data_IF_686255501855
#
_entry.id   IF_686255501855
#
_cell.length_a   1.000
_cell.length_b   1.000
_cell.length_c   1.000
_cell.angle_alpha   90.00
_cell.angle_beta   90.00
_cell.angle_gamma   90.00
#
_symmetry.space_group_name_H-M   'P 1'
#
loop_
_entity.id
_entity.type
_entity.pdbx_description
1 polymer ?
#
# COMPACT_ATOMS: atom_id res chain seq x y z
N UNK A 1 -18.41 15.08 16.48
CA UNK A 1 -19.34 14.38 15.72
C UNK A 1 -20.02 14.88 15.28
N UNK A 2 -20.51 13.78 13.54
CA UNK A 2 -21.11 14.31 12.76
C UNK A 2 -22.83 12.93 12.73
N UNK A 3 -22.58 12.04 13.82
CA UNK A 3 -23.53 11.58 13.85
C UNK A 3 -24.48 10.90 15.55
N UNK A 4 -24.94 10.72 16.23
CA UNK A 4 -25.03 10.46 17.47
C UNK A 4 -26.64 9.34 16.89
N UNK A 5 -26.04 8.04 17.80
CA UNK A 5 -27.27 7.28 18.07
C UNK A 5 -28.33 7.69 18.92
N UNK A 6 -29.93 7.53 18.69
CA UNK A 6 -30.69 7.82 19.88
C UNK A 6 -31.36 6.46 20.06
N UNK A 7 -31.85 6.21 21.40
CA UNK A 7 -32.51 4.89 21.62
C UNK A 7 -33.36 4.92 22.64
N UNK A 8 -34.19 3.90 23.27
CA UNK A 8 -35.30 3.96 24.28
C UNK A 8 -34.04 3.86 25.10
N UNK A 9 -34.85 4.52 26.45
CA UNK A 9 -33.50 4.24 27.71
C UNK A 9 -34.27 3.42 28.32
N UNK A 10 -33.26 2.32 28.92
CA UNK A 10 -33.61 1.01 29.32
C UNK A 10 -33.16 1.38 30.72
N UNK A 11 -34.18 0.23 31.46
CA UNK A 11 -34.19 -0.18 32.83
C UNK A 11 -33.47 -0.59 33.34
N UNK A 12 -32.12 0.21 33.61
CA UNK A 12 -31.08 -0.96 34.31
C UNK A 12 -30.80 -1.45 35.87
N UNK A 13 -31.02 -2.75 35.55
CA UNK A 13 -30.57 -2.96 36.95
C UNK A 13 -29.55 -3.69 37.33
N UNK A 14 -28.92 -4.03 36.53
CA UNK A 14 -27.44 -3.92 37.02
C UNK A 14 -26.35 -4.09 35.22
N UNK A 15 -25.13 -3.38 35.32
CA UNK A 15 -23.71 -3.49 34.53
C UNK A 15 -23.30 -4.88 34.36
N UNK A 16 -22.54 -5.44 33.25
CA UNK A 16 -21.74 -6.50 33.02
C UNK A 16 -20.44 -6.31 32.37
N UNK A 17 -19.68 -6.62 32.08
CA UNK A 17 -18.91 -6.67 31.35
C UNK A 17 -18.56 -7.71 30.44
N UNK A 18 -17.95 -7.84 29.53
CA UNK A 18 -17.51 -9.15 28.60
C UNK A 18 -16.87 -8.61 27.25
N UNK A 19 -16.29 -9.47 26.91
CA UNK A 19 -15.01 -9.19 25.39
C UNK A 19 -14.70 -10.71 25.10
N UNK A 20 -14.41 -10.47 23.77
CA UNK A 20 -13.85 -11.61 23.14
C UNK A 20 -12.84 -11.27 22.27
N UNK A 21 -11.27 -11.66 23.00
CA UNK A 21 -10.05 -11.05 22.31
C UNK A 21 -9.02 -12.30 21.34
N UNK A 22 -7.87 -12.03 20.86
CA UNK A 22 -7.20 -13.25 20.31
C UNK A 22 -5.93 -12.57 21.91
N UNK A 23 -6.03 -14.41 22.60
CA UNK A 23 -5.12 -14.41 23.09
C UNK A 23 -3.74 -14.94 22.63
N UNK A 24 -2.60 -13.98 22.21
CA UNK A 24 -1.43 -13.68 21.93
C UNK A 24 -0.43 -14.40 22.62
N UNK A 25 -0.76 -15.19 24.08
CA UNK A 25 0.59 -16.08 24.85
C UNK A 25 0.80 -16.78 23.60
N UNK A 26 2.10 -17.48 23.86
CA UNK A 26 2.54 -18.32 23.61
C UNK A 26 2.29 -19.84 23.67
N UNK A 27 1.46 -20.08 25.10
CA UNK A 27 0.96 -21.32 25.24
C UNK A 27 -0.62 -21.31 24.84
N UNK A 28 -1.35 -20.20 24.64
CA UNK A 28 -2.89 -20.44 24.12
C UNK A 28 -2.83 -20.30 22.45
N UNK A 29 -2.42 -18.70 22.14
CA UNK A 29 -2.69 -18.88 20.48
C UNK A 29 -4.14 -19.19 20.46
N UNK A 30 -5.33 -18.68 20.72
CA UNK A 30 -6.86 -18.95 20.77
C UNK A 30 -7.59 -18.17 20.96
N UNK A 31 -8.98 -17.37 20.59
CA UNK A 31 -9.82 -17.32 21.30
C UNK A 31 -9.81 -16.93 22.88
N UNK A 32 -10.24 -15.76 23.35
CA UNK A 32 -10.42 -15.75 24.86
C UNK A 32 -12.09 -14.74 24.89
N UNK A 33 -12.52 -15.71 25.77
CA UNK A 33 -13.47 -14.75 27.04
C UNK A 33 -12.66 -13.95 27.79
N UNK A 34 -12.96 -12.71 28.02
CA UNK A 34 -13.09 -11.91 29.15
C UNK A 34 -14.35 -11.61 29.87
N UNK A 35 -15.14 -11.99 31.37
CA UNK A 35 -16.07 -11.63 31.93
C UNK A 35 -16.40 -10.97 32.59
N UNK A 36 -16.49 -9.73 33.52
CA UNK A 36 -16.59 -9.34 34.82
C UNK A 36 -18.59 -9.09 35.01
N UNK A 37 -18.25 -8.81 36.56
CA UNK A 37 -20.10 -8.32 36.98
C UNK A 37 -19.77 -6.96 37.29
N UNK A 38 -18.87 -6.44 36.84
CA UNK A 38 -18.83 -4.81 36.79
C UNK A 38 -18.37 -4.29 35.33
N UNK A 39 -19.75 -3.82 34.79
CA UNK A 39 -19.46 -3.28 33.92
C UNK A 39 -20.10 -1.80 33.78
N UNK A 40 -19.88 -0.95 32.41
CA UNK A 40 -19.95 0.70 32.49
C UNK A 40 -18.90 1.34 33.08
N UNK A 41 -17.68 0.44 33.10
CA UNK A 41 -16.21 1.24 33.44
C UNK A 41 -15.09 0.88 32.74
N UNK A 42 -13.90 1.87 32.79
CA UNK A 42 -12.49 1.22 32.33
C UNK A 42 -12.37 -0.01 32.91
N UNK A 43 -11.86 -1.14 32.14
CA UNK A 43 -11.77 -2.36 32.40
C UNK A 43 -10.36 -2.23 32.71
N UNK A 44 -9.39 -1.55 32.47
CA UNK A 44 -8.04 -1.78 33.18
C UNK A 44 -8.29 -1.43 34.74
N UNK A 45 -9.24 -0.16 35.04
CA UNK A 45 -9.71 -0.21 36.58
C UNK A 45 -10.60 -1.28 37.44
N UNK A 46 -10.90 -2.49 36.80
CA UNK A 46 -11.36 -3.42 37.75
C UNK A 46 -9.98 -4.47 38.43
N UNK A 47 -10.54 -4.77 39.67
CA UNK A 47 -10.04 -5.70 40.37
C UNK A 47 -9.84 -7.01 39.37
N UNK A 48 -8.70 -7.42 39.24
CA UNK A 48 -8.25 -8.21 38.67
C UNK A 48 -8.61 -9.92 39.07
N UNK A 49 -8.74 -9.84 40.33
CA UNK A 49 -9.98 -11.03 41.08
C UNK A 49 -11.57 -11.23 40.44
N UNK A 50 -11.81 -10.22 39.69
CA UNK A 50 -13.13 -10.16 39.58
C UNK A 50 -13.28 -10.01 37.94
N UNK A 51 -12.14 -9.74 37.71
CA UNK A 51 -11.93 -10.68 35.82
C UNK A 51 -11.64 -12.09 35.29
N UNK A 52 -13.04 -12.82 34.74
CA UNK A 52 -12.48 -13.65 34.60
C UNK A 52 -12.63 -14.33 33.21
N UNK A 53 -11.54 -15.37 32.99
CA UNK A 53 -10.65 -15.42 31.78
C UNK A 53 -11.05 -16.94 31.29
N UNK A 54 -11.24 -17.13 30.19
CA UNK A 54 -11.18 -18.51 29.70
C UNK A 54 -11.27 -18.51 28.39
N UNK A 55 -9.86 -19.62 28.12
CA UNK A 55 -9.34 -19.56 26.44
C UNK A 55 -10.44 -20.93 25.96
N UNK A 56 -10.63 -20.20 24.64
CA UNK A 56 -11.71 -20.50 23.99
C UNK A 56 -10.99 -21.75 22.49
N UNK A 57 -11.21 -23.33 22.47
CA UNK A 57 -11.02 -23.94 21.61
C UNK A 57 -11.20 -23.11 19.99
N UNK A 58 -10.28 -23.01 19.33
CA UNK A 58 -10.82 -22.12 17.73
C UNK A 58 -11.55 -22.97 16.88
N UNK A 59 -11.78 -24.44 17.89
CA UNK A 59 -12.35 -25.53 16.24
C UNK A 59 -13.96 -25.68 16.80
N UNK A 60 -14.04 -25.77 18.45
CA UNK A 60 -15.34 -25.97 18.85
C UNK A 60 -16.06 -24.47 19.26
N UNK A 61 -15.13 -23.54 19.62
CA UNK A 61 -15.91 -22.70 20.09
C UNK A 61 -16.52 -22.56 21.27
N UNK A 62 -16.74 -21.45 21.84
CA UNK A 62 -17.65 -21.45 23.36
C UNK A 62 -18.61 -22.36 23.51
N UNK A 63 -18.17 -23.34 24.49
CA UNK A 63 -19.80 -24.18 24.20
C UNK A 63 -20.12 -23.61 25.97
N UNK A 64 -21.82 -24.19 25.81
CA UNK A 64 -22.52 -23.39 27.14
C UNK A 64 -22.28 -23.85 28.71
N UNK A 65 -21.79 -25.21 28.84
CA UNK A 65 -21.18 -25.68 29.37
C UNK A 65 -20.26 -24.56 30.14
N UNK A 66 -19.19 -24.11 29.18
CA UNK A 66 -17.90 -23.37 29.55
C UNK A 66 -18.43 -21.83 30.22
N UNK A 67 -19.46 -21.36 29.53
CA UNK A 67 -20.04 -20.24 29.62
C UNK A 67 -20.48 -20.66 30.84
N UNK A 68 -21.10 -21.43 31.34
CA UNK A 68 -21.89 -21.70 32.96
C UNK A 68 -20.62 -21.42 33.65
N UNK A 69 -19.63 -22.31 33.97
CA UNK A 69 -18.47 -22.08 34.57
C UNK A 69 -17.93 -21.15 35.04
N UNK A 70 -17.87 -20.19 33.85
CA UNK A 70 -17.11 -19.05 33.87
C UNK A 70 -18.33 -17.67 35.21
N UNK A 71 -19.70 -18.03 34.06
CA UNK A 71 -20.28 -17.54 34.98
C UNK A 71 -20.86 -17.69 36.68
N UNK A 72 -20.75 -18.97 37.13
CA UNK A 72 -21.20 -19.69 37.96
C UNK A 72 -19.67 -19.31 39.40
N UNK A 73 -18.21 -19.01 38.38
CA UNK A 73 -17.32 -18.45 39.11
C UNK A 73 -17.32 -16.96 39.38
N UNK A 74 -18.12 -16.22 38.46
CA UNK A 74 -18.34 -14.61 38.85
C UNK A 74 -19.60 -14.51 39.23
N UNK A 75 -20.18 -15.17 40.09
CA UNK A 75 -21.58 -15.23 41.23
C UNK A 75 -22.64 -15.19 40.65
N UNK A 76 -22.73 -15.42 39.15
CA UNK A 76 -23.98 -15.06 38.65
C UNK A 76 -25.13 -16.19 39.29
N UNK A 77 -26.38 -15.56 40.06
CA UNK A 77 -27.21 -16.26 40.15
C UNK A 77 -27.78 -17.73 39.41
N UNK A 78 -27.53 -18.43 40.26
CA UNK A 78 -28.24 -19.81 39.04
C UNK A 78 -29.49 -20.17 38.71
N UNK A 79 -30.75 -18.90 38.48
CA UNK A 79 -32.02 -18.90 38.13
C UNK A 79 -31.29 -18.62 36.47
N UNK A 80 -30.11 -17.65 36.46
CA UNK A 80 -29.68 -16.66 35.33
C UNK A 80 -28.82 -17.44 34.50
N UNK A 81 -27.98 -18.13 34.81
CA UNK A 81 -26.73 -19.01 34.61
C UNK A 81 -27.39 -19.52 32.87
N UNK A 82 -28.16 -20.07 32.46
CA UNK A 82 -28.46 -20.74 31.40
C UNK A 82 -28.91 -19.05 30.43
N UNK A 83 -29.42 -17.89 30.52
CA UNK A 83 -29.54 -16.80 30.25
C UNK A 83 -28.26 -16.17 29.78
N UNK A 84 -27.19 -15.92 30.94
CA UNK A 84 -26.13 -15.70 30.73
C UNK A 84 -25.09 -15.97 29.82
N UNK A 85 -25.36 -17.85 29.99
CA UNK A 85 -24.49 -19.12 28.67
C UNK A 85 -25.16 -18.74 27.39
N UNK A 86 -26.30 -18.42 27.29
CA UNK A 86 -26.86 -18.22 25.94
C UNK A 86 -26.48 -16.94 25.19
N UNK A 87 -26.39 -15.94 26.10
CA UNK A 87 -26.18 -14.86 25.52
C UNK A 87 -24.65 -14.78 25.52
N UNK A 88 -23.45 -14.76 25.79
CA UNK A 88 -22.30 -14.96 25.62
C UNK A 88 -21.38 -15.99 24.18
N UNK A 89 -22.57 -17.24 24.38
CA UNK A 89 -22.22 -18.02 23.05
C UNK A 89 -23.02 -17.50 21.76
N UNK A 90 -23.90 -16.68 21.77
CA UNK A 90 -24.60 -16.36 20.89
C UNK A 90 -23.20 -14.85 20.17
N UNK A 91 -22.70 -14.22 21.38
CA UNK A 91 -21.73 -13.02 20.95
C UNK A 91 -20.19 -14.20 20.27
N UNK A 92 -19.76 -15.21 21.14
CA UNK A 92 -18.96 -15.70 20.36
C UNK A 92 -19.12 -16.23 19.15
N UNK A 93 -20.42 -16.80 18.91
CA UNK A 93 -20.37 -16.78 17.40
C UNK A 93 -20.44 -15.77 16.18
N UNK A 94 -20.68 -14.73 16.96
CA UNK A 94 -20.53 -13.48 15.86
C UNK A 94 -19.18 -12.85 16.08
N UNK A 95 -18.64 -13.16 16.83
CA UNK A 95 -17.22 -12.89 16.93
C UNK A 95 -16.59 -13.86 15.78
N UNK A 96 -16.75 -15.10 15.97
CA UNK A 96 -15.99 -16.07 14.91
C UNK A 96 -16.55 -15.59 13.48
N UNK A 97 -18.38 -15.42 13.46
CA UNK A 97 -18.83 -15.40 11.81
C UNK A 97 -18.33 -14.37 11.45
N UNK A 98 -17.79 -13.11 12.01
CA UNK A 98 -17.71 -11.73 11.75
C UNK A 98 -16.02 -11.59 11.42
N UNK A 99 -14.86 -12.61 11.65
CA UNK A 99 -13.54 -12.25 11.82
C UNK A 99 -13.08 -11.37 12.64
N UNK A 100 -13.46 -11.51 13.94
CA UNK A 100 -13.22 -10.38 15.04
C UNK A 100 -12.19 -10.68 15.42
N UNK A 101 -11.18 -9.63 15.34
CA UNK A 101 -10.02 -9.27 16.78
C UNK A 101 -10.56 -9.25 18.38
N UNK A 102 -11.17 -8.04 18.11
CA UNK A 102 -12.46 -7.35 19.54
C UNK A 102 -13.57 -7.68 19.41
N UNK A 103 -14.21 -7.81 19.79
CA UNK A 103 -15.73 -7.78 20.35
C UNK A 103 -16.12 -7.60 21.42
N UNK A 104 -16.03 -6.39 22.28
CA UNK A 104 -16.02 -5.69 23.38
C UNK A 104 -18.06 -5.12 23.82
N UNK A 105 -18.43 -5.78 24.86
CA UNK A 105 -19.84 -5.24 25.42
C UNK A 105 -19.41 -4.54 26.35
N UNK A 106 -19.48 -3.36 26.67
CA UNK A 106 -19.25 -2.68 27.69
C UNK A 106 -19.92 -1.28 27.66
N UNK A 107 -21.09 -1.30 28.53
CA UNK A 107 -21.52 -2.18 29.21
C UNK A 107 -22.52 -3.06 28.85
N UNK A 108 -22.84 -4.54 28.82
CA UNK A 108 -23.89 -5.55 28.72
C UNK A 108 -24.81 -5.21 30.01
N UNK A 109 -26.50 -5.15 29.78
CA UNK A 109 -27.05 -4.78 31.09
C UNK A 109 -28.20 -5.83 31.38
N UNK A 110 -28.50 -5.90 32.40
CA UNK A 110 -29.79 -7.21 32.66
C UNK A 110 -30.89 -5.44 33.05
N UNK A 111 -31.80 -5.45 32.64
CA UNK A 111 -33.26 -4.63 32.90
C UNK A 111 -34.05 -5.34 34.24
N UNK A 112 -34.94 -4.41 34.61
CA UNK A 112 -35.52 -4.75 35.64
C UNK A 112 -36.64 -6.21 35.06
N UNK A 113 -37.00 -6.46 34.23
CA UNK A 113 -37.15 -7.87 33.87
C UNK A 113 -36.84 -9.07 33.36
N UNK A 114 -35.31 -8.47 33.81
CA UNK A 114 -34.33 -9.56 33.72
C UNK A 114 -34.03 -9.69 32.21
N UNK A 115 -34.53 -9.27 30.86
CA UNK A 115 -34.19 -9.15 29.94
C UNK A 115 -32.42 -8.87 29.81
N UNK A 116 -31.42 -9.36 28.61
CA UNK A 116 -29.84 -8.58 28.51
C UNK A 116 -30.25 -8.11 27.83
N UNK A 117 -29.16 -6.91 27.26
CA UNK A 117 -29.05 -6.02 25.92
C UNK A 117 -27.33 -5.91 25.96
N UNK A 118 -27.17 -5.43 24.96
CA UNK A 118 -25.96 -4.77 24.72
C UNK A 118 -26.22 -3.24 24.56
N UNK A 119 -25.58 -2.45 25.68
CA UNK A 119 -25.69 -1.25 25.62
C UNK A 119 -24.89 -0.61 24.75
N UNK A 120 -23.56 -0.90 24.69
CA UNK A 120 -22.43 -0.32 23.92
C UNK A 120 -21.85 -2.02 23.29
N UNK A 121 -20.98 -1.75 21.87
CA UNK A 121 -20.73 -2.64 21.07
C UNK A 121 -19.32 -2.18 20.60
N UNK A 122 -18.33 -2.09 20.88
CA UNK A 122 -16.94 -1.95 19.78
C UNK A 122 -16.53 -3.61 19.32
N UNK A 123 -16.45 -3.33 18.21
CA UNK A 123 -16.30 -4.29 17.38
C UNK A 123 -15.01 -4.29 16.64
N UNK A 124 -13.73 -4.59 16.39
CA UNK A 124 -12.94 -4.86 15.59
C UNK A 124 -12.89 -6.08 14.39
N UNK A 125 -12.85 -5.76 13.34
CA UNK A 125 -12.61 -7.00 12.47
C UNK A 125 -11.01 -6.89 12.05
N UNK A 126 -10.46 -8.16 11.70
CA UNK A 126 -9.59 -8.44 11.12
C UNK A 126 -9.43 -8.29 9.79
N UNK A 127 -8.59 -7.40 9.21
CA UNK A 127 -8.07 -6.42 7.88
C UNK A 127 -7.96 -7.32 6.96
N UNK A 128 -7.24 -8.48 7.15
CA UNK A 128 -6.97 -9.54 5.95
C UNK A 128 -8.24 -10.25 5.69
N UNK A 129 -9.41 -10.40 6.85
CA UNK A 129 -10.60 -11.03 6.23
C UNK A 129 -12.28 -10.18 5.89
N UNK A 130 -11.55 -8.77 5.48
CA UNK A 130 -13.10 -8.12 5.09
C UNK A 130 -12.97 -8.26 3.51
N UNK A 131 -12.67 -9.05 2.89
CA UNK A 131 -12.83 -9.37 1.53
C UNK A 131 -14.06 -10.52 1.62
N UNK A 132 -14.02 -11.46 2.72
CA UNK A 132 -15.34 -12.45 3.37
C UNK A 132 -16.40 -11.67 3.36
N UNK A 133 -16.22 -10.37 3.47
CA UNK A 133 -17.74 -9.35 4.20
C UNK A 133 -18.06 -8.17 3.29
N UNK A 134 -18.73 -8.37 2.06
CA UNK A 134 -18.44 -8.02 1.19
C UNK A 134 -19.72 -6.65 1.38
N UNK A 135 -20.50 -6.99 1.96
CA UNK A 135 -21.69 -6.65 2.99
C UNK A 135 -21.88 -5.52 3.71
N UNK A 136 -20.49 -5.00 4.04
CA UNK A 136 -19.48 -4.24 4.91
C UNK A 136 -19.33 -2.96 4.26
N UNK A 137 -19.29 -2.83 2.81
CA UNK A 137 -18.91 -2.30 2.24
C UNK A 137 -17.45 -1.57 2.42
N UNK A 138 -16.97 -2.22 2.91
CA UNK A 138 -15.23 -1.88 3.41
C UNK A 138 -14.37 -1.90 1.93
N UNK A 139 -13.99 -1.42 1.12
CA UNK A 139 -12.99 -1.83 -0.07
C UNK A 139 -11.57 -2.15 0.31
N UNK A 140 -10.90 -1.31 1.09
CA UNK A 140 -9.46 -1.36 1.90
C UNK A 140 -9.68 -1.30 3.11
N UNK A 141 -9.33 -2.16 4.08
CA UNK A 141 -8.89 -2.20 5.53
C UNK A 141 -7.87 -1.37 5.90
N UNK A 142 -7.27 -0.96 6.71
CA UNK A 142 -5.98 0.10 6.99
C UNK A 142 -6.09 0.21 8.11
N UNK A 143 -5.09 -0.01 8.90
CA UNK A 143 -4.93 0.20 10.71
C UNK A 143 -4.52 1.48 10.21
N UNK A 144 -5.26 2.81 10.57
CA UNK A 144 -4.39 4.01 10.83
C UNK A 144 -4.34 4.47 12.09
N UNK A 145 -3.80 5.16 12.45
CA UNK A 145 -3.64 6.11 13.87
C UNK A 145 -4.44 6.86 14.14
N UNK A 146 -5.30 7.39 13.07
CA UNK A 146 -5.97 8.53 12.71
C UNK A 146 -6.74 8.56 11.67
N UNK A 147 -7.64 9.91 11.36
CA UNK A 147 -7.77 9.95 9.91
C UNK A 147 -7.64 9.68 8.81
N UNK A 148 -7.62 9.02 7.99
CA UNK A 148 -7.13 9.04 6.46
C UNK A 148 -6.21 10.26 5.76
N UNK A 149 -5.47 10.69 5.53
CA UNK A 149 -4.91 11.95 4.49
C UNK A 149 -4.98 11.12 2.98
N UNK A 150 -5.10 12.72 2.30
CA UNK A 150 -5.54 12.60 1.15
C UNK A 150 -4.53 12.12 0.20
N UNK A 151 -3.47 11.65 0.42
CA UNK A 151 -1.87 10.90 0.44
C UNK A 151 -2.57 9.07 0.11
N UNK A 152 -3.07 8.87 1.83
CA UNK A 152 -3.28 7.44 1.66
C UNK A 152 -4.09 6.86 1.04
N UNK A 153 -5.78 7.48 0.73
CA UNK A 153 -6.51 7.61 -0.25
C UNK A 153 -6.16 7.20 -1.60
N UNK A 154 -4.71 8.18 -1.82
CA UNK A 154 -4.42 7.50 -3.21
C UNK A 154 -3.85 6.28 -3.73
N UNK A 155 -2.93 6.22 -2.16
CA UNK A 155 -2.06 4.90 -2.06
C UNK A 155 -3.15 3.59 -2.19
N UNK A 156 -4.38 3.84 -0.97
CA UNK A 156 -5.46 2.81 -1.69
C UNK A 156 -5.91 2.51 -3.04
N UNK A 157 -6.34 3.41 -3.74
CA UNK A 157 -6.54 3.70 -5.26
C UNK A 157 -5.13 2.97 -5.94
N UNK A 158 -4.08 3.20 -5.77
CA UNK A 158 -3.18 2.49 -6.57
C UNK A 158 -2.74 1.21 -6.03
N UNK A 159 -3.17 0.25 -5.10
CA UNK A 159 -3.37 -1.05 -4.56
C UNK A 159 -4.37 -1.68 -5.38
N UNK A 160 -5.47 -1.11 -5.56
CA UNK A 160 -6.68 -1.75 -6.56
C UNK A 160 -6.01 -1.71 -7.64
N UNK A 161 -4.97 -1.06 -8.54
CA UNK A 161 -4.89 -1.11 -9.48
C UNK A 161 -5.11 -2.53 -10.73
N UNK A 162 -4.04 -3.50 -9.70
CA UNK A 162 -3.13 -4.84 -10.17
C UNK A 162 -3.57 -5.54 -8.82
N UNK A 163 -3.58 -6.55 -8.67
CA UNK A 163 -3.28 -7.94 -7.63
C UNK A 163 -1.38 -8.68 -7.73
N UNK A 164 -1.08 -7.85 -9.13
CA UNK A 164 -0.06 -8.56 -9.19
C UNK A 164 1.13 -7.41 -8.08
N UNK A 165 2.19 -7.92 -7.44
CA UNK A 165 2.92 -7.24 -6.20
C UNK A 165 2.06 -5.93 -5.69
N UNK A 166 2.89 -5.68 -4.25
CA UNK A 166 2.71 -4.50 -3.77
C UNK A 166 3.01 -2.66 -4.20
N UNK A 167 1.73 -2.07 -4.17
CA UNK A 167 1.74 -0.61 -4.49
C UNK A 167 1.21 0.29 -3.37
N UNK A 168 2.15 -0.27 -1.99
CA UNK A 168 1.45 0.21 -0.72
C UNK A 168 2.26 2.15 -0.90
N UNK A 169 1.41 2.51 0.04
CA UNK A 169 2.00 4.24 0.26
C UNK A 169 1.04 4.49 1.44
N UNK A 170 1.69 5.35 2.42
CA UNK A 170 1.18 5.42 3.37
C UNK A 170 1.74 7.07 3.84
N UNK A 171 0.97 7.87 4.63
CA UNK A 171 1.61 9.19 5.09
C UNK A 171 2.51 8.23 6.63
N UNK A 172 3.70 9.22 6.90
CA UNK A 172 4.10 9.22 8.09
C UNK A 172 4.34 10.01 9.05
N UNK A 173 3.03 11.12 9.28
CA UNK A 173 2.69 12.21 9.79
C UNK A 173 3.44 13.00 9.34
N UNK A 174 4.12 13.32 7.98
CA UNK A 174 4.53 14.39 7.14
C UNK A 174 3.60 15.64 7.58
N UNK A 175 4.73 16.95 7.98
CA UNK A 175 4.11 18.07 8.09
C UNK A 175 4.48 18.77 6.36
N UNK A 176 3.63 19.28 6.06
CA UNK A 176 4.00 19.89 4.73
C UNK A 176 4.47 21.15 4.61
N UNK A 177 5.12 21.85 5.78
CA UNK A 177 5.68 23.31 6.01
C UNK A 177 7.11 22.62 6.31
N UNK A 178 7.11 22.07 7.43
CA UNK A 178 8.57 21.85 8.45
C UNK A 178 9.70 21.08 6.91
N UNK A 179 10.69 21.65 6.88
CA UNK A 179 11.98 21.01 6.04
C UNK A 179 12.62 19.84 7.12
N UNK A 180 13.16 19.13 5.83
CA UNK A 180 13.91 17.73 6.17
C UNK A 180 13.30 16.41 5.82
N UNK A 181 12.31 16.76 4.88
CA UNK A 181 11.56 15.28 4.96
C UNK A 181 12.19 14.98 2.98
N UNK A 182 12.07 13.54 2.85
CA UNK A 182 12.66 12.68 1.78
C UNK A 182 11.16 11.88 1.78
N UNK A 183 11.33 12.00 0.45
CA UNK A 183 9.98 11.05 -0.29
C UNK A 183 10.82 9.69 -0.26
N UNK A 184 10.32 9.04 0.46
CA UNK A 184 10.59 7.71 0.53
C UNK A 184 10.05 6.18 -0.22
N UNK A 185 10.58 5.50 -1.28
CA UNK A 185 10.19 4.66 -2.16
C UNK A 185 11.13 3.28 -1.61
N UNK A 186 10.77 2.41 -0.60
CA UNK A 186 11.56 1.53 -0.78
C UNK A 186 10.97 0.25 -1.37
N UNK A 187 11.85 -0.84 -1.65
CA UNK A 187 11.59 -2.20 -2.31
C UNK A 187 11.66 -3.32 -1.02
N UNK A 188 10.33 -3.68 -0.70
CA UNK A 188 10.13 -4.45 0.20
C UNK A 188 10.10 -4.23 1.49
N UNK A 189 9.32 -4.80 2.28
CA UNK A 189 9.43 -4.64 3.61
C UNK A 189 10.21 -4.26 4.59
N UNK A 190 11.12 -5.41 4.66
CA UNK A 190 12.18 -5.30 5.85
C UNK A 190 13.27 -4.31 5.88
N UNK A 191 13.77 -4.04 4.02
CA UNK A 191 14.95 -3.01 3.60
C UNK A 191 14.24 -2.01 3.86
N UNK A 192 12.43 -1.09 3.98
CA UNK A 192 12.16 -0.05 4.38
C UNK A 192 12.32 0.31 5.74
N UNK A 193 12.08 -0.55 6.85
CA UNK A 193 12.41 -0.20 7.87
C UNK A 193 14.09 0.05 8.42
N UNK A 194 15.10 -0.68 7.77
CA UNK A 194 16.08 -0.32 7.87
C UNK A 194 16.34 0.64 7.15
N UNK A 195 15.98 1.28 5.40
CA UNK A 195 16.20 2.73 5.50
C UNK A 195 16.07 3.35 6.06
N UNK A 196 14.43 3.38 7.25
CA UNK A 196 13.68 4.78 8.11
C UNK A 196 14.81 4.84 8.75
N UNK A 197 15.36 3.44 9.77
CA UNK A 197 16.80 3.77 10.76
C UNK A 197 17.50 4.70 10.31
N UNK A 198 18.30 4.06 8.98
CA UNK A 198 19.32 4.99 8.24
C UNK A 198 18.97 6.04 8.21
N UNK A 199 17.69 7.07 7.21
CA UNK A 199 16.93 8.28 7.16
C UNK A 199 17.31 8.72 8.65
N UNK A 200 16.58 8.46 9.65
CA UNK A 200 16.41 8.74 10.90
C UNK A 200 18.15 9.49 11.64
N UNK A 201 18.93 7.99 11.68
CA UNK A 201 20.31 8.23 11.88
C UNK A 201 21.21 9.22 11.29
N UNK A 202 21.07 9.84 10.22
CA UNK A 202 21.56 11.04 9.54
C UNK A 202 20.68 12.43 9.61
N UNK A 203 19.14 12.19 10.55
CA UNK A 203 18.60 13.12 11.04
C UNK A 203 17.48 13.71 10.02
N UNK A 204 17.17 13.07 8.91
CA UNK A 204 16.23 13.07 8.02
C UNK A 204 14.94 12.33 8.21
N UNK A 205 13.93 12.82 7.90
CA UNK A 205 12.69 12.32 7.82
C UNK A 205 12.21 11.63 6.54
N UNK A 206 11.70 10.66 6.52
CA UNK A 206 10.48 10.18 5.36
C UNK A 206 9.31 10.88 5.72
N UNK A 207 8.59 11.52 4.79
CA UNK A 207 7.64 12.32 4.00
C UNK A 207 6.25 10.83 3.74
N UNK A 208 6.64 9.63 3.67
CA UNK A 208 6.05 8.71 3.49
C UNK A 208 6.22 7.47 3.60
N UNK A 209 6.19 6.01 3.50
CA UNK A 209 6.23 4.77 3.58
C UNK A 209 5.58 4.52 2.29
N UNK A 210 6.43 3.43 1.54
CA UNK A 210 6.20 2.95 0.80
C UNK A 210 6.77 1.54 0.39
N UNK A 211 6.16 0.66 -0.39
CA UNK A 211 6.29 -0.43 -0.99
C UNK A 211 6.28 -1.13 -1.81
N UNK A 212 6.82 -1.04 -2.47
CA UNK A 212 6.67 -2.23 -4.54
C UNK A 212 7.54 -3.25 -4.29
N UNK A 213 7.46 -4.38 -3.27
CA UNK A 213 7.71 -5.50 -3.49
C UNK A 213 6.68 -6.71 -4.10
N UNK A 214 7.17 -7.85 -4.08
CA UNK A 214 6.35 -8.72 -4.83
C UNK A 214 6.72 -8.49 -6.34
N UNK A 215 7.02 -7.74 -7.18
CA UNK A 215 7.01 -7.95 -8.75
C UNK A 215 5.95 -7.04 -9.27
N UNK A 216 5.44 -6.16 -8.62
CA UNK A 216 4.68 -5.17 -9.10
C UNK A 216 4.81 -5.03 -10.69
N UNK A 217 3.98 -4.80 -11.49
CA UNK A 217 3.91 -4.13 -12.64
C UNK A 217 4.35 -2.30 -12.70
N UNK A 218 5.26 -2.12 -13.91
CA UNK A 218 5.90 -0.72 -13.64
C UNK A 218 5.36 0.30 -13.64
N UNK A 219 3.61 -0.13 -14.36
CA UNK A 219 2.59 1.33 -14.09
C UNK A 219 2.31 1.63 -12.43
N UNK A 220 2.26 0.16 -11.74
CA UNK A 220 2.09 0.13 -10.60
C UNK A 220 2.99 1.24 -9.25
N UNK A 221 4.43 0.78 -10.14
CA UNK A 221 5.24 1.70 -9.52
C UNK A 221 5.40 2.92 -9.82
N UNK A 222 5.34 3.08 -11.28
CA UNK A 222 5.10 4.84 -11.46
C UNK A 222 4.12 5.23 -10.96
N UNK A 223 3.08 4.75 -9.99
CA UNK A 223 2.31 5.63 -9.50
C UNK A 223 2.47 6.08 -7.90
N UNK A 224 2.79 4.67 -7.84
CA UNK A 224 3.52 5.07 -6.40
C UNK A 224 4.47 6.28 -6.20
N UNK A 225 5.60 5.92 -7.08
CA UNK A 225 6.85 7.19 -7.39
C UNK A 225 6.15 8.57 -7.69
N UNK A 226 5.44 8.51 -8.61
CA UNK A 226 4.57 9.89 -8.88
C UNK A 226 3.56 10.31 -8.27
N UNK A 227 3.03 9.74 -7.02
CA UNK A 227 2.39 10.00 -5.72
C UNK A 227 3.40 10.72 -4.52
N UNK A 228 4.41 10.08 -4.29
CA UNK A 228 5.76 10.41 -3.63
C UNK A 228 6.00 11.77 -3.89
N UNK A 229 6.84 11.62 -5.28
CA UNK A 229 7.53 13.26 -5.94
C UNK A 229 6.11 14.43 -5.76
N UNK A 230 5.40 13.60 -5.73
CA UNK A 230 4.23 14.85 -5.76
C UNK A 230 3.79 15.41 -4.57
N UNK A 231 4.42 15.30 -3.52
CA UNK A 231 3.90 15.76 -2.03
C UNK A 231 4.92 16.98 -2.13
N UNK A 232 4.40 18.38 -1.42
CA UNK A 232 4.89 19.55 -1.17
C UNK A 232 6.08 19.19 -0.47
N UNK A 233 6.83 20.15 -1.04
CA UNK A 233 8.04 20.57 0.47
C UNK A 233 9.09 19.28 0.52
N UNK A 234 8.92 18.05 0.05
CA UNK A 234 10.25 17.47 0.18
C UNK A 234 11.44 17.76 -0.68
N UNK A 235 12.97 17.51 0.15
CA UNK A 235 13.76 18.12 -0.34
C UNK A 235 14.82 17.15 -1.53
N UNK A 236 14.03 15.48 -1.10
CA UNK A 236 15.01 14.61 -1.66
C UNK A 236 13.54 13.67 -2.37
N UNK A 237 14.05 12.58 -2.97
CA UNK A 237 13.70 11.17 -3.54
C UNK A 237 14.72 10.23 -3.30
N UNK A 238 14.68 9.17 -2.51
CA UNK A 238 14.97 8.03 -2.22
C UNK A 238 14.35 6.82 -2.21
N UNK A 239 14.69 6.17 -3.82
CA UNK A 239 14.13 4.73 -4.08
C UNK A 239 15.52 3.94 -3.61
N UNK A 240 15.26 2.86 -2.13
CA UNK A 240 16.04 2.04 -1.97
C UNK A 240 15.81 0.28 -1.71
N UNK A 241 16.70 -0.08 -2.29
CA UNK A 241 16.13 -1.74 -1.56
C UNK A 241 17.07 -2.63 -2.73
N UNK A 242 16.81 -3.84 -2.13
CA UNK A 242 17.46 -5.33 -2.75
C UNK A 242 16.47 -5.93 -2.68
N UNK A 243 16.14 -6.85 -3.86
CA UNK A 243 15.48 -8.16 -3.88
C UNK A 243 16.11 -9.27 -4.80
N UNK A 244 16.61 -10.40 -3.76
CA UNK A 244 16.29 -12.14 -4.39
C UNK A 244 15.58 -12.30 -4.81
N UNK A 245 15.12 -13.53 -5.76
CA UNK A 245 13.60 -14.48 -6.11
C UNK A 245 12.95 -13.87 -7.38
N UNK A 246 11.65 -13.48 -7.39
CA UNK A 246 11.14 -12.93 -8.23
C UNK A 246 11.35 -11.85 -8.45
N UNK A 247 11.73 -10.75 -7.88
CA UNK A 247 11.70 -9.52 -7.89
C UNK A 247 12.55 -8.77 -9.16
N UNK A 248 11.93 -8.94 -10.56
CA UNK A 248 12.74 -8.26 -11.97
C UNK A 248 13.06 -6.84 -11.69
N UNK A 249 14.05 -6.37 -11.33
CA UNK A 249 14.21 -4.81 -10.78
C UNK A 249 13.91 -3.62 -12.07
N UNK A 250 13.97 -4.52 -13.56
CA UNK A 250 13.74 -3.53 -14.78
C UNK A 250 12.52 -2.58 -14.73
N UNK A 251 11.52 -3.45 -13.83
CA UNK A 251 10.19 -3.05 -13.71
C UNK A 251 10.28 -1.62 -13.40
N UNK A 252 11.10 -1.36 -11.95
CA UNK A 252 11.65 -0.26 -11.38
C UNK A 252 11.92 0.62 -12.51
N UNK A 253 13.14 0.19 -12.85
CA UNK A 253 13.64 1.14 -13.91
C UNK A 253 13.32 1.69 -15.34
N UNK A 254 12.29 0.93 -15.76
CA UNK A 254 11.09 1.69 -16.86
C UNK A 254 10.23 2.80 -16.12
N UNK A 255 9.80 2.41 -15.14
CA UNK A 255 8.59 3.32 -14.32
C UNK A 255 9.48 4.49 -13.52
N UNK A 256 10.66 4.62 -13.45
CA UNK A 256 11.28 5.33 -13.03
C UNK A 256 11.98 6.53 -13.68
N UNK A 257 12.68 5.74 -15.00
CA UNK A 257 12.78 6.66 -15.92
C UNK A 257 11.41 7.37 -16.82
N UNK A 258 10.00 7.07 -16.41
CA UNK A 258 9.17 7.83 -16.85
C UNK A 258 9.18 8.78 -16.14
N UNK A 259 9.04 8.53 -14.91
CA UNK A 259 8.14 9.55 -13.56
C UNK A 259 9.50 10.69 -13.54
N UNK A 260 10.68 10.66 -13.48
CA UNK A 260 11.75 11.13 -13.70
C UNK A 260 11.83 12.06 -14.31
N UNK A 261 11.42 11.97 -15.64
CA UNK A 261 11.69 12.64 -16.82
C UNK A 261 10.32 13.40 -17.21
N UNK A 262 9.60 13.08 -16.17
CA UNK A 262 7.99 13.97 -16.33
C UNK A 262 7.98 15.21 -14.89
N UNK A 263 8.81 14.39 -13.54
CA UNK A 263 8.56 15.55 -13.16
C UNK A 263 9.50 16.26 -12.48
N UNK A 264 11.35 15.80 -12.65
CA UNK A 264 12.01 16.44 -12.47
C UNK A 264 12.68 17.43 -13.23
N UNK A 265 11.90 18.06 -14.40
CA UNK A 265 11.75 19.14 -15.46
C UNK A 265 11.07 20.36 -14.56
N UNK A 266 10.64 19.95 -13.31
CA UNK A 266 9.66 20.77 -12.69
C UNK A 266 10.47 21.30 -11.48
N UNK A 267 11.06 20.54 -10.86
CA UNK A 267 12.10 20.23 -10.09
C UNK A 267 13.46 20.24 -9.97
N UNK A 268 13.98 22.01 -10.72
CA UNK A 268 15.82 22.01 -10.86
C UNK A 268 16.74 21.81 -9.70
N UNK A 269 17.01 21.33 -9.93
CA UNK A 269 18.28 20.54 -8.52
C UNK A 269 18.09 19.72 -7.88
N UNK A 270 16.59 19.39 -7.71
CA UNK A 270 15.95 17.91 -6.76
C UNK A 270 16.55 17.12 -6.68
N UNK A 271 17.55 16.57 -5.82
CA UNK A 271 18.43 15.21 -5.69
C UNK A 271 17.43 13.83 -5.63
N UNK A 272 18.34 13.04 -6.32
CA UNK A 272 17.24 11.83 -6.27
C UNK A 272 18.42 10.64 -6.50
N UNK A 273 18.21 9.72 -5.41
CA UNK A 273 18.95 8.67 -5.05
C UNK A 273 18.10 7.73 -5.36
N UNK A 274 18.76 6.63 -5.97
CA UNK A 274 18.10 5.62 -7.00
C UNK A 274 19.43 3.91 -6.46
N UNK A 275 18.92 3.10 -5.49
CA UNK A 275 19.54 2.05 -5.38
C UNK A 275 18.90 0.80 -5.80
N UNK A 276 18.65 0.03 -7.20
CA UNK A 276 18.14 -1.11 -7.45
C UNK A 276 19.55 -2.06 -7.39
N UNK A 277 19.33 -3.03 -6.82
CA UNK A 277 20.10 -4.26 -6.22
C UNK A 277 19.28 -5.56 -6.67
N UNK A 278 20.16 -6.60 -7.21
CA UNK A 278 19.42 -8.16 -6.98
C UNK A 278 18.98 -8.49 -8.03
N UNK A 279 18.27 -9.10 -8.96
CA UNK A 279 17.31 -9.55 -9.74
C UNK A 279 17.38 -8.70 -10.82
N UNK A 280 18.49 -9.10 -12.02
CA UNK A 280 18.44 -8.45 -13.05
C UNK A 280 18.92 -6.71 -12.97
N UNK A 281 19.48 -6.73 -11.83
CA UNK A 281 20.38 -5.63 -12.18
C UNK A 281 21.11 -4.83 -12.90
N UNK A 282 21.96 -5.04 -13.89
CA UNK A 282 22.41 -4.60 -15.11
C UNK A 282 21.51 -4.55 -15.81
N UNK A 283 20.79 -5.32 -16.24
CA UNK A 283 19.78 -4.79 -17.32
C UNK A 283 18.73 -3.38 -16.88
N UNK A 284 19.00 -3.21 -15.73
CA UNK A 284 17.89 -2.14 -14.43
C UNK A 284 18.89 -1.10 -14.94
N UNK A 285 20.09 -1.40 -14.63
CA UNK A 285 21.13 0.41 -14.81
C UNK A 285 21.46 0.33 -16.08
N UNK A 286 21.29 -0.70 -16.67
CA UNK A 286 21.47 -0.28 -18.45
C UNK A 286 20.22 0.80 -18.70
N UNK A 287 18.80 0.63 -18.43
CA UNK A 287 17.82 1.33 -19.32
C UNK A 287 17.71 2.61 -18.08
N UNK A 288 18.28 2.83 -16.68
CA UNK A 288 18.79 3.83 -15.77
C UNK A 288 19.55 4.83 -17.05
N UNK A 289 20.58 4.30 -16.98
CA UNK A 289 21.95 4.85 -17.70
C UNK A 289 21.18 5.87 -19.27
N UNK A 290 20.81 4.84 -19.58
CA UNK A 290 20.28 4.78 -21.51
C UNK A 290 18.94 6.23 -21.25
N UNK A 291 18.28 6.17 -20.27
CA UNK A 291 16.71 6.73 -19.88
C UNK A 291 17.29 8.02 -19.11
N UNK A 292 18.03 8.08 -18.14
CA UNK A 292 18.17 9.40 -17.74
C UNK A 292 19.60 10.10 -17.42
N UNK A 293 20.61 9.68 -18.97
CA UNK A 293 22.38 10.21 -19.30
C UNK A 293 22.25 11.70 -19.15
N UNK A 294 21.31 12.40 -19.63
CA UNK A 294 20.81 13.70 -19.77
C UNK A 294 20.59 14.37 -18.15
N UNK A 295 20.16 13.54 -17.50
CA UNK A 295 19.74 14.24 -16.04
C UNK A 295 20.59 13.56 -15.23
N UNK A 296 21.51 12.83 -15.33
CA UNK A 296 22.79 12.47 -14.18
C UNK A 296 23.86 13.63 -14.16
N UNK A 297 24.02 13.63 -12.74
CA UNK A 297 25.29 14.16 -12.47
C UNK A 297 26.83 13.22 -12.53
N UNK A 298 28.05 12.96 -13.14
CA UNK A 298 28.55 12.05 -12.47
C UNK A 298 29.02 11.86 -11.42
N UNK A 299 28.88 10.38 -10.71
CA UNK A 299 29.19 10.40 -9.33
C UNK A 299 31.18 10.31 -9.07
N UNK A 300 31.27 11.68 -8.45
CA UNK A 300 32.82 11.84 -8.21
C UNK A 300 32.70 13.44 -7.21
N UNK A 301 31.90 14.36 -7.28
CA UNK A 301 32.33 15.51 -7.02
C UNK A 301 32.20 15.62 -5.04
N UNK A 302 31.30 14.89 -4.71
CA UNK A 302 31.84 15.13 -3.22
C UNK A 302 32.90 14.26 -2.16
N UNK A 303 34.13 14.03 -2.04
CA UNK A 303 34.56 13.59 -1.38
C UNK A 303 34.79 14.17 0.16
N UNK A 304 34.03 13.90 1.11
CA UNK A 304 33.87 14.35 2.22
C UNK A 304 35.02 13.39 3.28
N UNK A 305 35.65 14.20 3.48
CA UNK A 305 36.77 13.88 4.34
C UNK A 305 36.37 13.26 5.52
N UNK A 306 37.44 12.34 5.95
CA UNK A 306 37.02 11.88 7.36
C UNK A 306 36.60 10.37 7.72
N UNK A 307 37.27 9.62 8.58
CA UNK A 307 36.67 8.57 8.60
C UNK A 307 37.35 7.11 8.65
N UNK A 308 38.65 6.49 8.61
CA UNK A 308 38.81 5.76 8.79
C UNK A 308 37.95 4.43 9.43
N UNK A 309 37.27 3.81 9.26
CA UNK A 309 36.70 2.31 9.62
C UNK A 309 36.93 1.22 8.65
N UNK A 310 37.40 -0.06 9.03
CA UNK A 310 38.06 -1.12 8.29
C UNK A 310 37.01 -2.27 7.33
N UNK A 311 37.56 -1.97 6.62
CA UNK A 311 37.05 -2.82 5.71
C UNK A 311 36.32 -4.54 6.00
N UNK A 312 35.10 -4.67 6.13
CA UNK A 312 34.50 -6.33 5.71
C UNK A 312 34.35 -5.85 4.39
N UNK A 313 34.56 -6.79 3.25
CA UNK A 313 34.35 -7.23 2.03
C UNK A 313 32.95 -8.34 2.16
N UNK A 314 32.34 -7.46 1.71
CA UNK A 314 31.24 -8.70 0.84
C UNK A 314 30.74 -7.87 -0.36
N UNK A 315 30.46 -9.07 -0.85
CA UNK A 315 30.72 -9.22 -2.39
C UNK A 315 29.59 -8.35 -3.04
N UNK A 316 29.71 -7.81 -3.64
CA UNK A 316 28.23 -7.62 -4.76
C UNK A 316 27.28 -6.36 -4.18
N UNK A 317 28.03 -4.72 -3.90
CA UNK A 317 27.48 -3.88 -4.12
C UNK A 317 27.68 -2.78 -5.63
N UNK A 318 27.72 -2.92 -6.79
CA UNK A 318 28.07 -2.05 -7.66
C UNK A 318 26.71 -1.29 -7.82
N UNK A 319 25.89 -0.90 -6.22
CA UNK A 319 24.82 0.12 -6.88
C UNK A 319 24.98 1.68 -7.73
N UNK A 320 24.58 2.17 -8.58
CA UNK A 320 24.89 3.42 -9.02
C UNK A 320 23.51 4.16 -8.16
N UNK A 321 24.59 4.87 -7.53
CA UNK A 321 24.27 6.56 -7.12
C UNK A 321 24.06 7.34 -7.97
N UNK A 322 22.87 7.93 -9.05
CA UNK A 322 22.50 8.68 -9.70
C UNK A 322 22.29 9.86 -8.64
N UNK A 323 22.64 11.30 -9.59
CA UNK A 323 22.28 12.40 -8.98
C UNK A 323 21.47 13.25 -9.71
N UNK A 324 20.18 13.46 -10.29
CA UNK A 324 20.03 14.29 -11.44
C UNK A 324 19.88 16.17 -11.64
N UNK A 325 20.45 16.54 -12.20
CA UNK A 325 19.83 18.21 -13.09
C UNK A 325 20.05 17.91 -14.41
N UNK A 326 19.15 19.16 -14.32
CA UNK A 326 17.88 19.37 -15.24
C UNK A 326 18.65 20.44 -16.15
N UNK A 327 18.07 20.24 -17.26
CA UNK A 327 18.03 21.24 -18.72
C UNK A 327 16.55 20.99 -19.25
N UNK A 328 16.43 22.42 -19.41
CA UNK A 328 14.88 22.58 -20.19
C UNK A 328 14.76 22.22 -21.39
N UNK A 329 13.45 21.26 -21.20
CA UNK A 329 13.05 20.88 -23.03
C UNK A 329 11.57 21.31 -22.53
N UNK A 330 11.93 22.30 -24.26
CA UNK A 330 10.69 22.57 -24.91
C UNK A 330 9.18 22.33 -24.93
N UNK A 331 8.15 23.14 -24.96
CA UNK A 331 6.70 22.77 -24.83
C UNK A 331 7.09 22.58 -27.12
N UNK A 332 6.38 21.02 -26.78
CA UNK A 332 6.36 20.64 -28.19
C UNK A 332 4.42 20.85 -28.29
N UNK A 333 4.08 21.47 -30.04
CA UNK A 333 2.76 21.44 -30.82
C UNK A 333 2.54 20.29 -30.92
N UNK A 334 1.25 20.30 -30.45
CA UNK A 334 0.35 19.04 -30.71
C UNK A 334 -0.07 19.23 -32.52
N UNK A 335 0.55 18.36 -33.35
CA UNK A 335 0.37 18.44 -34.89
C UNK A 335 -0.58 16.84 -34.58
N UNK A 336 -1.95 17.05 -35.36
CA UNK A 336 -3.30 16.36 -35.57
C UNK A 336 -2.54 15.48 -36.88
N UNK A 337 -2.42 14.00 -36.03
CA UNK A 337 -2.08 12.64 -36.38
C UNK A 337 -3.01 11.85 -35.84
N UNK A 338 -2.85 10.94 -37.42
CA UNK A 338 -4.15 9.50 -36.90
C UNK A 338 -2.90 8.64 -35.60
N UNK A 339 -3.92 8.91 -34.45
CA UNK A 339 -3.55 8.29 -33.32
C UNK A 339 -3.96 6.82 -33.11
N UNK A 340 -3.41 6.23 -32.80
CA UNK A 340 -3.73 4.41 -32.70
C UNK A 340 -3.74 4.51 -30.67
N UNK A 341 -5.23 3.85 -30.34
CA UNK A 341 -4.98 4.22 -28.87
C UNK A 341 -5.43 2.49 -28.53
N UNK A 342 -4.26 2.20 -27.54
CA UNK A 342 -4.81 0.65 -26.54
C UNK A 342 -4.81 0.54 -25.12
N UNK A 343 -5.92 0.40 -25.06
CA UNK A 343 -6.53 0.38 -23.40
C UNK A 343 -6.06 -0.89 -22.78
N UNK A 344 -5.07 -0.91 -21.69
CA UNK A 344 -4.81 -2.14 -20.67
C UNK A 344 -5.49 -1.51 -19.51
N UNK A 345 -5.43 -2.22 -18.88
CA UNK A 345 -6.34 -2.21 -17.36
C UNK A 345 -6.44 -1.31 -16.81
N UNK A 346 -4.82 -0.29 -16.64
CA UNK A 346 -5.13 0.97 -15.63
C UNK A 346 -4.52 1.98 -16.30
N UNK A 347 -4.01 1.76 -18.07
CA UNK A 347 -2.79 2.71 -18.48
C UNK A 347 -3.91 2.48 -19.96
N UNK A 348 -3.06 3.53 -20.80
CA UNK A 348 -3.90 4.23 -22.65
C UNK A 348 -2.60 3.58 -22.91
N UNK A 349 -2.21 3.14 -24.24
CA UNK A 349 -1.28 3.22 -24.96
C UNK A 349 -1.50 3.94 -26.07
N UNK A 350 -0.64 4.96 -26.40
CA UNK A 350 -0.99 5.70 -27.75
C UNK A 350 0.06 5.93 -28.46
N UNK A 351 -0.04 5.49 -29.53
CA UNK A 351 1.17 5.60 -30.90
C UNK A 351 0.21 6.50 -32.15
N UNK A 352 1.28 7.09 -32.26
CA UNK A 352 1.37 8.12 -33.56
C UNK A 352 1.83 7.92 -34.45
N UNK A 353 1.14 7.39 -35.70
CA UNK A 353 0.54 6.32 -36.99
C UNK A 353 2.02 6.84 -37.76
N UNK A 354 2.07 8.10 -37.50
CA UNK A 354 2.76 9.23 -38.42
C UNK A 354 4.19 9.39 -38.82
N UNK A 355 4.83 8.88 -37.01
CA UNK A 355 6.00 8.76 -36.86
C UNK A 355 6.44 7.33 -36.87
N UNK A 356 5.32 5.91 -36.50
CA UNK A 356 5.95 5.11 -36.99
C UNK A 356 6.14 4.58 -38.58
N UNK A 357 5.80 4.69 -39.32
CA UNK A 357 5.98 4.51 -40.80
C UNK A 357 7.51 5.32 -40.89
N UNK A 358 8.17 5.98 -40.70
CA UNK A 358 8.99 6.35 -41.01
C UNK A 358 10.59 5.47 -39.90
N UNK A 359 9.99 4.62 -38.87
CA UNK A 359 10.88 4.44 -37.99
C UNK A 359 11.66 2.65 -38.20
N UNK A 360 12.84 2.71 -38.25
CA UNK A 360 13.35 1.74 -39.23
C UNK A 360 13.71 0.90 -37.96
N UNK A 361 14.36 1.19 -36.92
CA UNK A 361 14.05 -0.14 -35.29
C UNK A 361 13.14 -0.74 -35.11
N UNK A 362 11.68 -0.06 -35.17
CA UNK A 362 10.59 -0.91 -34.48
C UNK A 362 10.92 -1.42 -33.02
N UNK A 363 11.48 -0.55 -32.46
CA UNK A 363 12.24 -1.29 -31.26
C UNK A 363 11.37 -1.47 -30.02
N UNK A 364 9.78 -0.83 -29.76
CA UNK A 364 8.88 -0.97 -29.08
C UNK A 364 7.94 -2.63 -29.51
N UNK A 365 8.16 -2.93 -30.27
CA UNK A 365 7.79 -4.67 -30.88
C UNK A 365 9.08 -5.56 -30.47
N UNK A 366 10.00 -5.36 -30.21
CA UNK A 366 10.95 -6.07 -29.65
C UNK A 366 11.16 -6.36 -28.47
N UNK A 367 10.85 -4.85 -27.15
CA UNK A 367 10.57 -4.54 -26.04
C UNK A 367 9.06 -5.36 -25.66
N UNK A 368 8.39 -5.35 -26.28
CA UNK A 368 7.28 -6.06 -26.13
C UNK A 368 7.81 -7.53 -26.22
N UNK A 369 8.26 -8.09 -26.91
CA UNK A 369 8.56 -9.32 -27.39
C UNK A 369 9.45 -9.86 -25.48
N UNK A 370 10.05 -8.79 -25.35
CA UNK A 370 11.18 -9.44 -23.98
C UNK A 370 10.76 -9.03 -22.98
N UNK A 371 10.06 -8.11 -22.63
CA UNK A 371 9.67 -7.62 -21.01
C UNK A 371 8.39 -7.93 -20.93
N UNK A 372 7.58 -8.18 -22.10
CA UNK A 372 6.20 -8.59 -21.34
C UNK A 372 5.75 -10.08 -22.48
N UNK A 373 4.10 -10.31 -22.99
CA UNK A 373 3.90 -11.35 -23.54
C UNK A 373 3.90 -10.80 -25.21
N UNK A 374 4.53 -10.43 -25.77
CA UNK A 374 4.80 -9.88 -27.15
C UNK A 374 3.45 -9.57 -27.63
N UNK A 375 2.54 -8.52 -27.21
CA UNK A 375 1.07 -8.71 -27.68
C UNK A 375 0.89 -7.72 -28.72
N UNK A 376 2.63 -6.73 -29.30
CA UNK A 376 2.69 -6.03 -30.40
C UNK A 376 3.10 -6.27 -31.24
N UNK A 377 2.61 -6.21 -32.49
CA UNK A 377 3.05 -7.14 -33.84
C UNK A 377 2.94 -5.88 -34.49
N UNK A 378 3.41 -6.36 -35.90
CA UNK A 378 3.93 -4.79 -37.11
C UNK A 378 2.48 -5.14 -37.71
N UNK A 379 1.77 -4.29 -38.39
CA UNK A 379 0.96 -4.12 -39.56
C UNK A 379 0.87 -3.13 -40.04
N UNK A 380 1.20 -3.33 -41.28
CA UNK A 380 1.76 -2.41 -42.07
C UNK A 380 2.53 -1.42 -41.63
N UNK A 381 3.65 -2.01 -41.32
CA UNK A 381 4.65 -1.41 -40.77
C UNK A 381 4.64 -0.22 -39.27
N UNK A 382 3.49 -0.45 -38.86
CA UNK A 382 3.01 -0.12 -37.16
C UNK A 382 2.49 -0.86 -36.68
N UNK A 383 3.27 -0.33 -34.93
CA UNK A 383 2.79 -1.42 -34.47
C UNK A 383 1.13 -1.64 -34.06
N UNK A 384 0.90 -3.11 -33.33
CA UNK A 384 -0.95 -3.38 -33.86
C UNK A 384 -0.95 -4.22 -32.81
N UNK A 385 -2.52 -4.52 -32.27
CA UNK A 385 -2.40 -5.33 -31.66
C UNK A 385 -4.25 -6.17 -31.98
N UNK A 386 -4.08 -5.22 -33.32
CA UNK A 386 -5.42 -5.82 -34.19
C UNK A 386 -5.46 -7.40 -34.38
N UNK A 387 -4.63 -8.44 -34.11
CA UNK A 387 -4.92 -9.59 -34.10
C UNK A 387 -5.33 -10.49 -32.69
N UNK A 388 -5.86 -9.16 -31.75
CA UNK A 388 -6.27 -9.82 -30.70
C UNK A 388 -7.32 -8.99 -29.99
N UNK A 389 -8.63 -9.51 -29.72
CA UNK A 389 -9.67 -9.11 -29.09
C UNK A 389 -9.54 -8.34 -28.04
N UNK A 390 -10.36 -6.91 -27.68
CA UNK A 390 -10.33 -5.99 -26.29
C UNK A 390 -9.93 -6.62 -25.19
N UNK A 391 -10.40 -8.00 -24.94
CA UNK A 391 -10.54 -8.76 -23.55
C UNK A 391 -9.40 -9.50 -23.51
N UNK A 392 -8.97 -10.06 -25.23
CA UNK A 392 -7.59 -10.34 -24.46
C UNK A 392 -6.44 -9.57 -24.23
N UNK A 393 -6.61 -8.34 -25.16
CA UNK A 393 -5.37 -7.36 -24.62
C UNK A 393 -5.54 -6.60 -23.50
N UNK A 394 -6.47 -7.14 -22.44
CA UNK A 394 -6.42 -6.32 -21.07
C UNK A 394 -6.49 -7.80 -20.37
N UNK A 395 -6.30 -9.43 -20.53
CA UNK A 395 -5.66 -10.08 -20.39
C UNK A 395 -4.39 -10.54 -20.29
N UNK A 396 -3.89 -9.75 -21.46
CA UNK A 396 -2.02 -10.72 -21.81
C UNK A 396 -1.39 -8.79 -21.98
N UNK A 397 -1.86 -7.70 -21.24
CA UNK A 397 -1.45 -6.50 -21.41
C UNK A 397 -1.17 -7.03 -19.68
N UNK A 398 0.59 -5.87 -20.13
CA UNK A 398 1.29 -5.77 -18.98
C UNK A 398 1.99 -5.46 -17.60
N UNK A 399 1.39 -3.85 -18.65
CA UNK A 399 1.62 -2.48 -18.10
C UNK A 399 3.25 -2.37 -17.84
N UNK A 400 4.00 -2.61 -18.32
CA UNK A 400 5.69 -2.59 -18.19
C UNK A 400 6.22 -1.48 -18.93
N UNK A 401 5.87 -0.50 -19.70
CA UNK A 401 6.48 0.32 -20.00
C UNK A 401 6.82 0.53 -20.85
N UNK A 402 7.01 -0.93 -21.31
CA UNK A 402 9.09 -1.23 -21.95
C UNK A 402 8.90 -1.10 -23.76
N UNK A 403 7.46 -0.31 -24.10
CA UNK A 403 7.65 -0.40 -25.83
C UNK A 403 7.99 1.41 -25.57
N UNK A 404 7.04 2.10 -24.50
CA UNK A 404 6.77 3.26 -24.94
C UNK A 404 8.90 4.31 -24.25
N UNK A 405 9.63 3.75 -23.32
CA UNK A 405 11.16 3.31 -23.31
C UNK A 405 11.76 3.25 -24.45
N UNK A 406 11.24 1.66 -25.31
CA UNK A 406 12.19 1.47 -26.29
C UNK A 406 11.90 2.50 -27.86
N UNK A 407 10.39 3.03 -28.06
CA UNK A 407 10.22 3.81 -28.97
C UNK A 407 10.79 5.60 -28.49
N UNK A 408 11.08 5.59 -26.86
CA UNK A 408 11.37 7.21 -26.73
C UNK A 408 13.26 7.42 -26.89
N UNK A 409 14.02 6.22 -27.14
CA UNK A 409 15.52 6.06 -26.77
C UNK A 409 16.13 5.48 -28.20
N UNK A 410 15.09 4.43 -28.50
CA UNK A 410 15.54 3.37 -29.77
C UNK A 410 14.59 3.66 -30.97
N UNK A 411 13.77 4.70 -30.86
CA UNK A 411 13.06 4.63 -31.91
C UNK A 411 12.52 6.23 -32.26
N UNK A 412 11.47 6.39 -33.25
CA UNK A 412 11.37 7.63 -33.50
C UNK A 412 10.06 8.61 -32.67
N UNK A 413 9.82 8.32 -30.85
CA UNK A 413 9.53 8.57 -29.99
C UNK A 413 7.67 9.14 -30.75
N UNK A 414 7.08 7.50 -30.93
CA UNK A 414 5.28 7.67 -31.31
C UNK A 414 4.92 7.04 -29.81
N UNK A 415 5.45 6.34 -29.46
CA UNK A 415 4.79 5.60 -28.21
C UNK A 415 4.55 7.03 -26.73
N UNK A 416 3.36 7.09 -26.35
CA UNK A 416 3.55 7.29 -25.05
C UNK A 416 2.38 6.74 -24.81
N UNK A 417 2.35 6.17 -22.78
CA UNK A 417 1.72 5.68 -21.84
C UNK A 417 1.44 6.62 -21.20
N UNK A 418 0.03 6.67 -21.28
CA UNK A 418 -0.86 7.37 -19.85
C UNK A 418 -1.18 6.61 -18.67
N UNK A 419 -0.72 6.79 -17.54
CA UNK A 419 -0.71 5.81 -16.56
C UNK A 419 -1.60 6.99 -15.27
N UNK A 420 -2.90 7.20 -15.15
CA UNK A 420 -3.77 7.78 -14.62
C UNK A 420 -2.86 7.37 -13.03
N UNK A 421 -3.09 8.55 -11.64
CA UNK A 421 -2.99 8.31 -10.42
C UNK A 421 -4.58 9.00 -10.03
N UNK A 422 -5.36 7.95 -9.48
CA UNK A 422 -6.76 8.30 -9.08
C UNK A 422 -6.36 9.30 -7.81
N UNK A 423 -7.09 10.39 -8.09
CA UNK A 423 -6.97 11.86 -6.42
C UNK A 423 -5.92 12.14 -6.87
N UNK A 424 -4.88 12.30 -7.30
CA UNK A 424 -3.65 12.93 -7.00
C UNK A 424 -4.18 14.08 -8.42
N UNK A 425 -4.99 14.51 -9.51
CA UNK A 425 -4.80 15.72 -9.63
C UNK A 425 -5.82 16.93 -8.80
N UNK A 426 -6.78 16.27 -7.92
CA UNK A 426 -7.13 16.95 -6.60
C UNK A 426 -6.38 17.14 -5.70
N UNK A 427 -5.43 16.24 -5.43
CA UNK A 427 -4.41 16.42 -4.53
C UNK A 427 -3.70 18.02 -4.50
N UNK A 428 -3.06 17.79 -6.08
CA UNK A 428 -2.23 18.89 -6.46
C UNK A 428 -2.80 19.94 -6.11
N UNK A 429 -4.33 20.01 -6.76
CA UNK A 429 -4.97 21.47 -6.95
C UNK A 429 -5.65 22.29 -5.75
N UNK A 430 -5.68 21.21 -4.92
CA UNK A 430 -5.88 22.02 -3.50
C UNK A 430 -4.22 22.30 -3.12
N UNK A 431 -3.40 22.46 -3.29
CA UNK A 431 -2.28 22.73 -2.67
C UNK A 431 -1.58 23.66 -3.89
N UNK A 432 -2.20 24.07 -5.15
CA UNK A 432 -1.47 24.98 -6.22
C UNK A 432 -0.58 24.61 -7.03
N UNK A 433 -0.67 23.06 -7.11
CA UNK A 433 0.53 22.66 -7.65
C UNK A 433 0.41 21.62 -9.00
N UNK A 434 -0.82 22.12 -8.94
CA UNK A 434 -1.57 21.31 -10.45
C UNK A 434 -0.96 22.29 -11.67
#
# INVERSE_FOLDING_TARGET
>A
VEKVLIEEKLDIRKEYYCSFVINNAREARCPMLMFSTEGGMDIESVDESLLFRLNIDPQYGLQSYDAIDVCTQAGIAPADLSKFASFLTKLSKLYKKYDCQTLEINPFVMTGDGSLYCADCKMEIDNSAVFRHPDFGIKIARDLPGQPTDLDVIGWGIEETDARGTGFLMNMGYDEVSPGYVGYHPIGGGSAMMGLDALNAVGLKAANYADTSGNPVAAKIYRVAKATLSQPNIEGYLLGGFMMANQEQWHHAHALVKVLREMLPKKPGFPCVLLLCGNREDESLEILRTGLADMMTPAGASRSTGGNTSRTRSSSANGCLLCARNTALRKRLRRQGRSLEIKEKSSTVSIDVSKCLSCETKACVAACKKYARGILELKDGVPSVEHLTAEEVLRLGTECLACEFACTFHGNKAITIDVPVAGLPEYLAKRGLA
#
